data_IF_819093973990
#
_entry.id   IF_819093973990
#
_cell.length_a   1.000
_cell.length_b   1.000
_cell.length_c   1.000
_cell.angle_alpha   90.00
_cell.angle_beta   90.00
_cell.angle_gamma   90.00
#
_symmetry.space_group_name_H-M   'P 1'
#
loop_
_entity.id
_entity.type
_entity.pdbx_description
1 polymer ?
#
# COMPACT_ATOMS: atom_id res chain seq x y z
N UNK A 1 -2.07 -19.12 -5.83
CA UNK A 1 -2.54 -18.75 -5.39
C UNK A 1 -2.80 -18.31 -4.55
N UNK A 2 -3.49 -18.32 -3.84
CA UNK A 2 -4.06 -18.46 -2.70
C UNK A 2 -3.91 -17.31 -2.35
N UNK A 3 -2.74 -17.16 -1.91
CA UNK A 3 -2.08 -16.30 -0.47
C UNK A 3 -2.61 -14.91 -0.79
N UNK A 4 -2.60 -14.62 -2.38
CA UNK A 4 -3.17 -13.28 -2.64
C UNK A 4 -4.53 -12.81 -2.35
N UNK A 5 -5.25 -13.34 -1.45
CA UNK A 5 -6.13 -12.51 -0.66
C UNK A 5 -6.07 -11.84 0.01
N UNK A 6 -4.38 -11.74 0.74
CA UNK A 6 -4.03 -10.90 1.53
C UNK A 6 -3.06 -9.55 0.57
N UNK A 7 -3.33 -9.72 -0.23
CA UNK A 7 -2.33 -8.52 -1.33
C UNK A 7 -3.20 -7.32 -1.67
N UNK A 8 -2.25 -6.15 -1.45
CA UNK A 8 -3.43 -5.28 -2.21
C UNK A 8 -4.09 -5.35 -3.38
N UNK A 9 -5.19 -4.86 -4.06
CA UNK A 9 -6.08 -4.72 -5.38
C UNK A 9 -5.31 -3.72 -6.23
N UNK A 10 -5.41 -3.74 -7.43
CA UNK A 10 -5.05 -2.93 -8.52
C UNK A 10 -5.40 -1.56 -7.90
N UNK A 11 -6.84 -1.65 -7.52
CA UNK A 11 -7.17 0.28 -7.12
C UNK A 11 -6.29 0.64 -5.75
N UNK A 12 -5.92 -0.59 -4.58
CA UNK A 12 -5.26 0.04 -3.89
C UNK A 12 -3.85 0.78 -4.02
N UNK A 13 -3.14 -0.43 -5.36
CA UNK A 13 -2.21 0.13 -5.52
C UNK A 13 -1.81 1.05 -6.56
N UNK A 14 -3.09 1.76 -6.99
CA UNK A 14 -2.95 3.12 -7.96
C UNK A 14 -3.34 3.88 -6.79
N UNK A 15 -4.35 4.11 -5.97
CA UNK A 15 -4.51 4.85 -4.78
C UNK A 15 -3.00 4.94 -4.13
N UNK A 16 -2.68 4.59 -3.89
CA UNK A 16 -0.74 4.58 -2.54
C UNK A 16 -0.17 5.29 -3.91
N UNK A 17 -0.07 5.09 -5.42
CA UNK A 17 1.13 5.64 -6.17
C UNK A 17 0.57 7.45 -6.17
N UNK A 18 -0.62 7.01 -5.85
CA UNK A 18 -1.07 8.73 -5.82
C UNK A 18 -1.22 9.49 -4.65
N UNK A 19 -1.00 8.64 -3.45
CA UNK A 19 -0.56 9.15 -2.36
C UNK A 19 0.70 9.37 -1.83
N UNK A 20 1.30 8.24 -2.45
CA UNK A 20 2.90 8.64 -2.05
C UNK A 20 3.40 9.93 -2.19
N UNK A 21 2.92 10.52 -3.18
CA UNK A 21 3.13 11.59 -3.42
C UNK A 21 3.38 13.19 -2.57
N UNK A 22 2.18 12.87 -2.38
CA UNK A 22 1.42 13.82 -1.23
C UNK A 22 1.52 13.17 0.35
N UNK A 23 1.28 12.24 0.55
CA UNK A 23 1.57 11.64 2.07
C UNK A 23 2.56 10.59 2.10
N UNK A 24 2.99 10.83 3.52
CA UNK A 24 4.04 9.89 3.58
C UNK A 24 3.78 8.44 3.70
N UNK A 25 4.28 7.43 3.74
CA UNK A 25 4.14 6.29 3.82
C UNK A 25 4.01 5.79 5.11
N UNK A 26 4.03 6.24 6.14
CA UNK A 26 3.39 6.04 7.17
C UNK A 26 1.57 6.69 7.26
N UNK A 27 1.74 7.51 7.04
CA UNK A 27 -0.17 7.86 6.47
C UNK A 27 -1.00 6.74 5.55
N UNK A 28 -0.05 6.59 4.09
CA UNK A 28 -0.53 5.87 3.48
C UNK A 28 -0.85 4.72 4.12
N UNK A 29 -0.21 3.92 4.79
CA UNK A 29 -0.32 2.99 5.43
C UNK A 29 -1.47 2.33 6.61
N UNK A 30 -1.52 3.46 7.27
CA UNK A 30 -2.67 3.91 8.35
C UNK A 30 -3.69 3.47 7.20
N UNK A 31 -3.99 5.04 6.39
CA UNK A 31 -5.48 4.87 5.39
C UNK A 31 -5.68 3.72 4.63
N UNK A 32 -4.45 2.91 4.40
CA UNK A 32 -5.30 1.90 3.82
C UNK A 32 -5.38 0.38 5.09
N UNK A 33 -4.89 0.04 5.48
CA UNK A 33 -4.61 -0.68 6.42
C UNK A 33 -6.42 -0.52 7.41
N UNK A 34 -6.64 0.83 7.23
CA UNK A 34 -7.80 0.83 8.34
C UNK A 34 -9.18 0.56 7.19
N UNK A 35 -8.81 0.81 6.00
CA UNK A 35 -10.20 0.59 5.35
C UNK A 35 -10.03 -1.05 4.07
N UNK A 36 -8.74 -1.71 4.47
CA UNK A 36 -8.94 -2.93 4.05
C UNK A 36 -8.10 -3.86 5.24
N UNK A 37 -8.45 -5.46 4.75
CA UNK A 37 -7.77 -5.95 5.51
C UNK A 37 -6.41 -6.39 5.88
N UNK A 38 -5.67 -5.98 4.53
CA UNK A 38 -4.26 -6.23 4.52
C UNK A 38 -3.14 -5.80 5.35
N UNK A 39 -2.87 -6.40 6.11
CA UNK A 39 -1.60 -6.30 7.28
C UNK A 39 -0.81 -5.31 6.60
N UNK A 40 -0.01 -3.98 7.71
CA UNK A 40 0.12 -2.71 7.49
C UNK A 40 1.79 -3.20 7.05
N UNK A 41 2.23 -3.92 7.23
CA UNK A 41 3.53 -4.70 6.65
C UNK A 41 3.87 -4.89 5.37
N UNK A 42 2.94 -5.30 4.77
CA UNK A 42 2.56 -5.20 3.49
C UNK A 42 2.88 -4.48 2.67
N UNK A 43 1.45 -3.41 3.34
CA UNK A 43 1.18 -2.12 2.59
C UNK A 43 2.56 -1.18 2.47
N UNK A 44 3.26 -1.14 3.68
CA UNK A 44 4.55 -0.42 4.11
C UNK A 44 5.59 -0.90 2.60
N UNK A 45 5.77 -2.46 2.90
CA UNK A 45 6.65 -2.94 2.41
C UNK A 45 6.56 -2.48 0.27
N UNK A 46 5.42 -2.29 -0.03
CA UNK A 46 5.18 -2.25 -1.05
C UNK A 46 5.02 -0.62 -1.32
N UNK A 47 5.18 0.81 -0.63
CA UNK A 47 5.19 1.67 -0.58
C UNK A 47 6.81 1.81 -0.65
N UNK A 48 7.47 1.01 0.15
CA UNK A 48 9.42 1.36 0.04
C UNK A 48 9.67 0.91 -1.64
N UNK A 49 8.80 0.02 -1.66
CA UNK A 49 8.96 -0.58 -3.26
C UNK A 49 9.09 0.47 -4.36
N UNK A 50 8.05 1.25 -4.30
CA UNK A 50 7.50 1.91 -5.17
C UNK A 50 8.27 3.45 -4.88
N UNK A 51 8.59 3.72 -3.87
CA UNK A 51 9.70 5.37 -3.78
C UNK A 51 11.07 4.60 -4.07
N UNK A 52 11.65 3.27 -4.09
CA UNK A 52 13.06 3.08 -4.58
C UNK A 52 13.08 3.19 -6.28
N UNK A 53 11.94 2.63 -7.07
CA UNK A 53 11.48 2.92 -8.22
C UNK A 53 11.82 3.68 -8.53
N UNK A 54 11.22 4.84 -8.23
CA UNK A 54 11.11 6.46 -8.55
C UNK A 54 13.06 7.33 -8.26
#
# INVERSE_FOLDING_TARGET
>A
IKKDSLLLSESDKSNIRKMIKKLSIKEIVNLISQNNAVPKKKIYNFCLKIKNEV
#
